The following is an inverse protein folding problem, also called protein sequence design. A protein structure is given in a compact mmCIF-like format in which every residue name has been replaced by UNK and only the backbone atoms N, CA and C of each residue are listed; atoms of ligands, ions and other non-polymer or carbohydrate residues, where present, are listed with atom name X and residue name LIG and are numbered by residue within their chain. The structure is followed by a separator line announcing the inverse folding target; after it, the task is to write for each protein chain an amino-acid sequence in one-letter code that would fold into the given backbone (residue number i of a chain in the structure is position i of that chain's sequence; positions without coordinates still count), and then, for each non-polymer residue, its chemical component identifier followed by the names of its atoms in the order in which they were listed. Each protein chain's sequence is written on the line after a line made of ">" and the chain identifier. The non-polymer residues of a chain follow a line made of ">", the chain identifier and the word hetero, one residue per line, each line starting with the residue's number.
data_IF_541936593567
#
_entry.id   IF_541936593567
#
_cell.length_a   1.000
_cell.length_b   1.000
_cell.length_c   1.000
_cell.angle_alpha   90.00
_cell.angle_beta   90.00
_cell.angle_gamma   90.00
#
_symmetry.space_group_name_H-M   'P 1'
#
loop_
_entity.id
_entity.type
_entity.pdbx_description
1 polymer ?
#
# COMPACT_ATOMS: atom_id res chain seq x y z
N UNK A 1 -28.83 12.53 11.16
CA UNK A 1 -28.11 11.35 11.19
C UNK A 1 -28.99 10.07 10.39
N UNK A 2 -29.48 10.30 9.72
CA UNK A 2 -30.30 8.94 9.28
C UNK A 2 -30.05 8.80 7.65
N UNK A 3 -29.52 9.65 6.87
CA UNK A 3 -29.43 9.99 5.57
C UNK A 3 -27.51 9.15 5.54
N UNK A 4 -26.87 9.25 6.31
CA UNK A 4 -25.40 8.14 6.07
C UNK A 4 -26.02 7.09 5.74
N UNK A 5 -26.53 6.39 6.63
CA UNK A 5 -26.77 5.34 7.02
C UNK A 5 -27.34 4.59 5.83
N UNK A 6 -28.71 5.11 5.39
CA UNK A 6 -29.32 5.05 3.83
C UNK A 6 -27.93 5.02 2.85
N UNK A 7 -27.18 5.75 2.87
CA UNK A 7 -25.95 5.48 1.68
C UNK A 7 -25.31 4.60 2.11
N UNK A 8 -24.94 4.19 3.31
CA UNK A 8 -24.05 3.43 3.62
C UNK A 8 -24.74 1.80 2.68
N UNK A 9 -26.11 1.82 3.69
CA UNK A 9 -26.83 0.39 3.28
C UNK A 9 -27.03 -0.07 1.72
N UNK A 10 -27.32 1.44 0.73
CA UNK A 10 -27.19 1.25 -0.72
C UNK A 10 -26.13 1.05 -1.31
N UNK A 11 -25.07 1.48 -0.68
CA UNK A 11 -23.65 0.91 -1.46
C UNK A 11 -23.07 -0.67 -0.75
N UNK A 12 -23.74 -1.23 0.76
CA UNK A 12 -23.36 -2.93 0.87
C UNK A 12 -24.38 -3.49 0.30
N UNK A 13 -25.48 -3.02 0.14
CA UNK A 13 -26.80 -3.60 -0.85
C UNK A 13 -26.31 -3.93 -2.21
N UNK A 14 -25.87 -2.75 -2.69
CA UNK A 14 -25.13 -2.95 -4.29
C UNK A 14 -24.45 -3.81 -4.24
N UNK A 15 -23.09 -3.86 -3.43
CA UNK A 15 -22.00 -4.37 -3.53
C UNK A 15 -22.30 -5.78 -2.98
N UNK A 16 -23.10 -6.18 -2.15
CA UNK A 16 -23.60 -7.58 -1.94
C UNK A 16 -24.24 -8.74 -3.18
N UNK A 17 -25.11 -7.74 -3.58
CA UNK A 17 -25.70 -8.11 -4.96
C UNK A 17 -25.39 -8.31 -6.04
N UNK A 18 -23.78 -7.63 -6.39
CA UNK A 18 -22.78 -7.72 -7.43
C UNK A 18 -22.30 -9.55 -7.10
N UNK A 19 -22.91 -10.35 -8.33
CA UNK A 19 -22.49 -12.13 -8.06
C UNK A 19 -21.23 -11.77 -8.68
N UNK A 20 -21.14 -11.01 -9.85
CA UNK A 20 -19.85 -11.19 -11.03
C UNK A 20 -18.84 -9.99 -10.09
N UNK A 21 -19.31 -8.84 -9.66
CA UNK A 21 -18.76 -8.18 -9.23
C UNK A 21 -17.64 -8.49 -7.99
N UNK A 22 -18.48 -9.37 -7.34
CA UNK A 22 -17.71 -9.95 -5.78
C UNK A 22 -16.31 -10.58 -6.53
N UNK A 23 -16.49 -11.49 -7.47
CA UNK A 23 -15.45 -12.34 -8.11
C UNK A 23 -14.44 -11.22 -9.02
N UNK A 24 -14.36 -10.29 -9.46
CA UNK A 24 -13.77 -8.92 -9.61
C UNK A 24 -12.85 -8.31 -8.35
N UNK A 25 -13.67 -8.42 -7.45
CA UNK A 25 -13.01 -7.47 -6.23
C UNK A 25 -12.04 -8.29 -5.68
N UNK A 26 -12.46 -9.52 -5.51
CA UNK A 26 -11.56 -11.07 -5.12
C UNK A 26 -10.40 -10.68 -6.13
N UNK A 27 -10.46 -10.81 -7.41
CA UNK A 27 -9.39 -10.64 -8.42
C UNK A 27 -8.51 -9.26 -8.16
N UNK A 28 -8.78 -8.28 -8.07
CA UNK A 28 -8.36 -6.84 -7.62
C UNK A 28 -8.16 -6.64 -6.19
N UNK A 29 -8.07 -7.82 -5.14
CA UNK A 29 -7.54 -7.46 -3.78
C UNK A 29 -6.33 -8.60 -4.30
N UNK A 30 -6.52 -9.60 -5.05
CA UNK A 30 -4.96 -10.36 -4.79
C UNK A 30 -4.16 -10.06 -6.10
N UNK A 31 -4.07 -8.93 -6.42
CA UNK A 31 -3.53 -8.68 -7.42
C UNK A 31 -2.63 -7.45 -6.63
N UNK A 32 -3.56 -6.26 -6.01
CA UNK A 32 -3.20 -5.05 -4.37
C UNK A 32 -1.93 -6.18 -3.71
N UNK A 33 -2.51 -7.50 -3.21
CA UNK A 33 -1.21 -7.96 -1.94
C UNK A 33 -0.31 -8.66 -3.17
N UNK A 34 -0.85 -9.24 -4.36
CA UNK A 34 0.48 -9.87 -5.29
C UNK A 34 1.50 -8.21 -5.11
N UNK A 35 0.78 -6.79 -5.67
CA UNK A 35 1.51 -5.78 -5.76
C UNK A 35 2.46 -5.13 -4.76
N UNK A 36 1.62 -5.66 -3.10
CA UNK A 36 2.73 -4.98 -2.31
C UNK A 36 3.61 -5.71 -2.01
N UNK A 37 3.32 -7.40 -2.02
CA UNK A 37 4.49 -8.12 -1.72
C UNK A 37 5.09 -8.20 -2.74
N UNK A 38 5.38 -7.71 -3.91
CA UNK A 38 6.30 -7.69 -4.95
C UNK A 38 6.85 -6.06 -4.52
N UNK A 39 6.58 -5.28 -4.28
CA UNK A 39 7.07 -4.29 -4.16
C UNK A 39 8.03 -3.96 -2.56
N UNK A 40 7.30 -4.71 -1.84
CA UNK A 40 8.10 -4.85 -0.35
C UNK A 40 9.45 -5.64 -0.67
N UNK A 41 9.34 -7.17 -1.50
CA UNK A 41 10.09 -7.55 -1.48
C UNK A 41 11.31 -7.01 -2.66
N UNK A 42 10.87 -6.96 -3.62
CA UNK A 42 11.71 -6.30 -4.78
C UNK A 42 12.19 -4.76 -4.11
N UNK A 43 11.87 -3.81 -3.81
CA UNK A 43 12.18 -2.45 -3.09
C UNK A 43 13.40 -2.55 -1.83
N UNK A 44 12.44 -2.83 -0.81
CA UNK A 44 12.78 -3.05 0.28
C UNK A 44 14.03 -3.69 0.36
N UNK A 45 14.31 -5.22 0.42
CA UNK A 45 16.19 -5.72 -0.20
C UNK A 45 16.56 -5.23 -0.95
N UNK A 46 16.32 -4.59 -2.37
CA UNK A 46 17.63 -4.09 -2.99
C UNK A 46 17.66 -2.51 -2.59
N UNK A 47 16.91 -1.58 -1.78
CA UNK A 47 17.00 -0.74 -1.85
C UNK A 47 17.82 -0.26 -0.46
N UNK A 48 17.07 -0.45 0.47
CA UNK A 48 17.24 -0.60 1.97
C UNK A 48 18.53 -0.99 3.10
N UNK A 49 18.58 -2.22 2.57
CA UNK A 49 19.32 -3.37 3.30
C UNK A 49 21.01 -3.75 2.69
N UNK A 50 20.94 -3.25 1.59
CA UNK A 50 21.99 -3.56 0.67
C UNK A 50 23.04 -2.68 0.55
N UNK A 51 22.89 -1.13 1.11
CA UNK A 51 23.00 -0.33 0.81
C UNK A 51 23.93 0.43 2.21
N UNK A 52 23.49 -0.02 3.28
CA UNK A 52 23.89 0.24 4.41
C UNK A 52 24.02 -0.81 5.47
N UNK A 53 25.49 -1.08 5.90
CA UNK A 53 25.36 -2.24 7.30
C UNK A 53 25.28 -1.56 8.51
N UNK A 54 25.13 -0.41 8.79
CA UNK A 54 25.37 0.29 9.88
C UNK A 54 24.01 1.15 10.09
N UNK A 55 23.16 1.02 10.91
CA UNK A 55 21.95 2.00 10.66
C UNK A 55 23.02 3.82 11.04
N UNK A 56 23.95 3.59 11.64
CA UNK A 56 24.70 5.27 11.79
C UNK A 56 25.15 5.55 10.32
N UNK A 57 25.42 4.74 9.70
CA UNK A 57 25.36 5.43 8.60
C UNK A 57 24.46 5.82 7.09
N UNK A 58 23.40 4.98 7.79
CA UNK A 58 22.14 5.40 6.94
C UNK A 58 21.82 6.81 7.27
N UNK A 59 22.04 7.28 8.36
CA UNK A 59 21.70 8.46 9.31
C UNK A 59 22.42 9.10 8.76
N UNK A 60 23.54 9.33 8.76
CA UNK A 60 24.76 10.14 7.80
C UNK A 60 24.32 10.80 6.43
N UNK A 61 23.83 9.40 6.07
CA UNK A 61 23.37 9.49 4.35
C UNK A 61 22.65 10.40 4.23
N UNK A 62 21.37 10.24 5.07
CA UNK A 62 20.28 10.70 4.66
C UNK A 62 20.03 12.13 5.18
N UNK A 63 20.74 12.71 6.49
CA UNK A 63 21.17 13.54 6.91
C UNK A 63 21.87 14.97 5.93
N UNK A 64 22.94 14.05 5.20
CA UNK A 64 23.91 14.66 4.51
C UNK A 64 23.13 14.84 3.28
N UNK A 65 22.04 14.03 2.99
CA UNK A 65 21.48 14.84 1.09
C UNK A 65 19.66 15.81 1.80
N UNK A 66 19.66 15.86 3.31
CA UNK A 66 18.67 16.66 3.08
C UNK A 66 19.39 18.17 3.26
N UNK A 67 20.40 18.02 4.02
CA UNK A 67 21.14 19.40 4.23
C UNK A 67 21.76 19.86 2.93
N UNK A 68 22.13 19.17 1.81
CA UNK A 68 22.74 19.47 0.63
C UNK A 68 21.81 19.82 -0.05
N UNK A 69 20.08 19.61 0.00
CA UNK A 69 18.76 20.88 -0.95
C UNK A 69 19.26 22.20 -0.08
N UNK A 70 20.28 23.20 -0.03
CA UNK A 70 20.25 24.08 -0.20
C UNK A 70 21.27 25.18 -1.30
#
# INVERSE_FOLDING_TARGET
>A
MHKIKNIYLLYKEGFQNLTIGRILWKLIIIKLIVILLFLNTFVYDKTIKTEYKNDNEKIQFVLKNLIKDN
#
